data_IF_854896404754
#
_entry.id   IF_854896404754
#
_cell.length_a   1.000
_cell.length_b   1.000
_cell.length_c   1.000
_cell.angle_alpha   90.00
_cell.angle_beta   90.00
_cell.angle_gamma   90.00
#
_symmetry.space_group_name_H-M   'P 1'
#
loop_
_entity.id
_entity.type
_entity.pdbx_description
1 polymer ?
#
# COMPACT_ATOMS: atom_id res chain seq x y z
N UNK A 1 -14.08 -3.17 9.60
CA UNK A 1 -14.96 -4.08 9.26
C UNK A 1 -15.94 -3.14 8.56
N UNK A 2 -15.74 -4.22 7.03
CA UNK A 2 -16.29 -3.28 5.97
C UNK A 2 -17.74 -4.46 5.21
N UNK A 3 -18.88 -4.13 5.24
CA UNK A 3 -19.48 -4.98 4.58
C UNK A 3 -20.29 -4.38 3.05
N UNK A 4 -19.40 -4.80 1.71
CA UNK A 4 -20.20 -4.03 0.50
C UNK A 4 -20.76 -5.24 -0.09
N UNK A 5 -21.74 -4.30 -0.39
CA UNK A 5 -23.09 -5.73 -1.52
C UNK A 5 -22.60 -5.17 -2.95
N UNK A 6 -22.46 -5.88 -3.71
CA UNK A 6 -22.24 -5.62 -5.48
C UNK A 6 -21.24 -4.89 -5.93
N UNK A 7 -19.94 -5.54 -5.18
CA UNK A 7 -18.84 -4.61 -5.89
C UNK A 7 -17.88 -5.88 -6.48
N UNK A 8 -17.39 -5.08 -7.43
CA UNK A 8 -16.42 -6.06 -8.90
C UNK A 8 -14.61 -5.65 -8.08
N UNK A 9 -15.06 -5.04 -7.32
CA UNK A 9 -13.00 -4.53 -6.38
C UNK A 9 -13.42 -3.62 -5.43
N UNK A 10 -11.93 -4.16 -4.69
CA UNK A 10 -11.44 -3.55 -3.31
C UNK A 10 -10.13 -3.12 -3.12
N UNK A 11 -9.78 -2.03 -3.02
CA UNK A 11 -8.40 -1.91 -2.93
C UNK A 11 -7.91 -1.81 -1.51
N UNK A 12 -6.58 -2.21 -0.98
CA UNK A 12 -5.97 -2.04 0.56
C UNK A 12 -4.36 -1.29 0.21
N UNK A 13 -3.93 -0.18 0.76
CA UNK A 13 -2.97 0.64 0.57
C UNK A 13 -2.44 1.02 2.01
N UNK A 14 -1.32 0.44 1.61
CA UNK A 14 0.07 0.18 2.61
C UNK A 14 0.77 1.97 2.51
N UNK A 15 0.32 2.77 2.97
CA UNK A 15 1.02 4.16 2.47
C UNK A 15 2.80 3.99 3.10
N UNK A 16 3.06 3.36 3.79
CA UNK A 16 4.27 3.19 4.89
C UNK A 16 5.16 2.70 3.87
N UNK A 17 4.77 1.17 3.05
CA UNK A 17 5.50 0.56 1.81
C UNK A 17 4.75 1.04 1.13
N UNK A 18 3.70 1.81 0.36
CA UNK A 18 4.11 2.41 -0.22
C UNK A 18 3.41 1.59 -1.53
N UNK A 19 2.53 1.04 -1.06
CA UNK A 19 2.03 -0.32 -1.79
C UNK A 19 0.28 -0.28 -2.22
N UNK A 20 -0.40 -0.07 -3.02
CA UNK A 20 -1.78 -0.37 -3.56
C UNK A 20 -1.90 -1.92 -3.76
N UNK A 21 -3.01 -2.50 -3.36
CA UNK A 21 -3.05 -3.96 -3.89
C UNK A 21 -4.62 -4.28 -3.93
N UNK A 22 -4.76 -4.26 -5.52
CA UNK A 22 -6.42 -4.72 -5.78
C UNK A 22 -6.77 -5.93 -5.80
N UNK A 23 -8.08 -6.20 -4.99
CA UNK A 23 -8.54 -7.76 -5.88
C UNK A 23 -9.76 -7.33 -6.59
N UNK A 24 -9.75 -8.00 -7.61
CA UNK A 24 -10.78 -7.73 -8.87
C UNK A 24 -11.69 -9.34 -8.75
N UNK A 25 -12.31 -8.65 -9.26
CA UNK A 25 -13.89 -9.60 -9.49
C UNK A 25 -14.43 -9.86 -10.60
N UNK A 26 -14.27 -10.77 -11.87
CA UNK A 26 -14.93 -11.27 -12.97
C UNK A 26 -16.45 -11.21 -12.64
N UNK A 27 -16.71 -11.37 -11.73
CA UNK A 27 -18.68 -10.92 -11.35
C UNK A 27 -18.57 -10.38 -10.46
N UNK A 28 -19.21 -9.05 -10.16
CA UNK A 28 -19.63 -8.60 -8.69
C UNK A 28 -20.04 -9.51 -7.80
N UNK A 29 -20.01 -9.01 -6.54
CA UNK A 29 -20.14 -10.28 -5.52
C UNK A 29 -19.91 -9.13 -4.31
N UNK A 30 -20.56 -9.47 -3.13
CA UNK A 30 -20.57 -9.02 -1.75
C UNK A 30 -18.60 -8.76 -1.49
N UNK A 31 -18.59 -8.13 -0.69
CA UNK A 31 -17.43 -8.26 -0.09
C UNK A 31 -17.32 -7.96 1.81
N UNK A 32 -17.23 -9.08 2.17
CA UNK A 32 -16.50 -8.33 3.67
C UNK A 32 -15.02 -7.95 4.27
N UNK A 33 -14.77 -7.74 4.92
CA UNK A 33 -13.64 -7.05 5.77
C UNK A 33 -13.68 -7.19 6.55
N UNK A 34 -12.69 -7.95 7.74
CA UNK A 34 -12.71 -8.71 9.37
C UNK A 34 -10.97 -8.18 9.95
N UNK A 35 -10.78 -7.81 10.76
CA UNK A 35 -9.73 -7.30 10.94
C UNK A 35 -9.10 -9.02 11.78
N UNK A 36 -7.57 -9.09 11.77
CA UNK A 36 -6.81 -9.58 12.09
C UNK A 36 -6.36 -9.07 13.47
N UNK A 37 -6.66 -9.56 14.72
CA UNK A 37 -6.09 -9.26 15.79
C UNK A 37 -4.82 -10.14 16.50
N UNK A 38 -4.68 -9.55 17.58
CA UNK A 38 -3.81 -10.81 17.99
C UNK A 38 -3.59 -10.17 19.28
N UNK A 39 -4.14 -10.78 20.76
CA UNK A 39 -3.93 -10.52 21.98
C UNK A 39 -2.79 -10.13 22.25
N UNK A 40 -2.04 -8.86 23.09
CA UNK A 40 -0.57 -8.79 23.32
C UNK A 40 -0.69 -8.61 24.71
N UNK A 41 -0.12 -8.80 25.77
CA UNK A 41 0.25 -8.54 26.88
C UNK A 41 0.83 -7.24 27.11
N UNK A 42 0.75 -6.23 28.11
CA UNK A 42 1.50 -5.19 28.76
C UNK A 42 1.28 -4.88 30.35
N UNK A 43 2.23 -3.83 30.55
CA UNK A 43 1.87 -3.99 31.66
C UNK A 43 0.41 -2.94 32.32
N UNK A 44 0.06 -2.34 31.11
CA UNK A 44 -1.15 -1.92 30.97
C UNK A 44 -2.52 -2.92 31.03
N UNK A 45 -2.16 -4.29 30.75
CA UNK A 45 -3.00 -5.30 30.88
C UNK A 45 -3.00 -6.15 29.13
N UNK A 46 -4.42 -6.69 28.74
CA UNK A 46 -4.39 -6.70 27.39
C UNK A 46 -5.17 -6.52 26.33
N UNK A 47 -4.20 -6.05 25.27
CA UNK A 47 -4.97 -5.52 24.19
C UNK A 47 -4.98 -6.16 22.68
N UNK A 48 -5.62 -5.48 22.02
CA UNK A 48 -5.71 -6.33 20.35
C UNK A 48 -4.73 -5.40 19.74
N UNK A 49 -4.01 -5.95 19.09
CA UNK A 49 -2.74 -5.29 18.02
C UNK A 49 -3.43 -5.85 16.59
N UNK A 50 -3.81 -4.95 15.84
CA UNK A 50 -4.40 -5.27 14.29
C UNK A 50 -2.75 -5.84 13.90
N UNK A 51 -2.63 -6.86 13.12
CA UNK A 51 -1.90 -7.83 12.15
C UNK A 51 -1.72 -7.75 10.79
N UNK A 52 -3.65 -7.37 10.18
CA UNK A 52 -3.83 -7.48 9.05
C UNK A 52 -5.13 -7.66 8.81
N UNK A 53 -5.77 -7.30 7.66
CA UNK A 53 -6.94 -7.24 7.11
C UNK A 53 -7.51 -9.06 6.46
N UNK A 54 -8.40 -9.48 7.06
CA UNK A 54 -9.02 -10.64 5.73
C UNK A 54 -10.14 -9.98 5.02
N UNK A 55 -9.69 -10.21 3.74
CA UNK A 55 -11.22 -9.86 2.78
C UNK A 55 -11.28 -11.37 2.47
N UNK A 56 -12.66 -11.12 2.03
CA UNK A 56 -13.52 -12.62 1.69
C UNK A 56 -14.90 -11.90 0.86
N UNK A 57 -14.73 -12.08 -0.47
CA UNK A 57 -15.45 -11.78 -1.48
C UNK A 57 -16.67 -13.37 -1.14
N UNK A 58 -17.81 -12.91 -1.81
CA UNK A 58 -18.80 -13.75 -1.50
C UNK A 58 -20.17 -13.60 -2.62
N UNK A 59 -20.69 -14.72 -3.22
CA UNK A 59 -21.75 -14.33 -4.01
C UNK A 59 -22.83 -15.48 -3.89
N UNK A 60 -24.17 -15.08 -4.12
CA UNK A 60 -25.22 -15.71 -4.03
C UNK A 60 -25.42 -16.32 -5.28
N UNK A 61 -25.98 -17.50 -5.82
CA UNK A 61 -25.94 -17.64 -6.78
C UNK A 61 -26.61 -19.26 -7.49
N UNK A 62 -27.83 -19.13 -8.55
CA UNK A 62 -28.30 -20.43 -8.78
C UNK A 62 -27.02 -21.40 -9.67
N UNK A 63 -26.85 -22.11 -9.34
CA UNK A 63 -26.12 -23.28 -10.10
C UNK A 63 -26.58 -23.07 -11.58
N UNK A 64 -25.74 -23.67 -12.47
CA UNK A 64 -25.71 -23.53 -14.01
C UNK A 64 -26.71 -24.93 -14.54
N UNK A 65 -27.25 -25.24 -15.05
CA UNK A 65 -28.08 -26.50 -15.32
C UNK A 65 -27.15 -27.09 -16.30
N UNK A 66 -26.12 -26.31 -16.83
CA UNK A 66 -24.97 -26.73 -18.10
C UNK A 66 -23.44 -26.51 -17.44
N UNK A 67 -22.78 -26.11 -16.69
CA UNK A 67 -22.01 -26.39 -16.17
C UNK A 67 -21.37 -25.45 -14.72
N UNK A 68 -19.95 -24.96 -14.97
CA UNK A 68 -20.07 -24.59 -13.52
C UNK A 68 -20.27 -23.43 -13.78
N UNK A 69 -20.40 -22.67 -12.64
CA UNK A 69 -20.49 -21.13 -12.43
C UNK A 69 -18.94 -20.63 -11.63
N UNK A 70 -18.16 -20.08 -12.41
CA UNK A 70 -16.91 -19.40 -12.31
C UNK A 70 -16.54 -18.12 -12.31
N UNK A 71 -15.81 -17.69 -11.49
CA UNK A 71 -15.01 -15.87 -11.09
C UNK A 71 -13.87 -16.41 -10.98
N UNK A 72 -13.45 -15.58 -11.75
CA UNK A 72 -11.97 -15.17 -11.69
C UNK A 72 -11.65 -13.78 -10.77
N UNK A 73 -10.24 -13.90 -9.53
CA UNK A 73 -9.94 -13.44 -9.32
C UNK A 73 -8.54 -12.83 -9.06
N UNK A 74 -8.92 -11.76 -9.69
CA UNK A 74 -7.29 -10.80 -10.23
C UNK A 74 -6.82 -10.53 -8.69
N UNK A 75 -5.75 -10.36 -8.76
CA UNK A 75 -4.81 -9.52 -7.82
C UNK A 75 -4.02 -8.61 -8.77
N UNK A 76 -4.27 -7.39 -8.31
CA UNK A 76 -3.08 -6.68 -9.03
C UNK A 76 -2.21 -5.91 -7.96
N UNK A 77 -0.58 -5.61 -7.96
CA UNK A 77 0.26 -4.90 -7.26
C UNK A 77 0.55 -3.77 -7.72
N UNK A 78 0.08 -2.52 -7.07
CA UNK A 78 1.12 -1.65 -7.71
C UNK A 78 1.97 -1.03 -6.61
N UNK A 79 3.19 -1.07 -6.79
CA UNK A 79 4.70 -0.92 -6.25
C UNK A 79 5.23 0.33 -6.64
N UNK A 80 4.43 1.04 -7.47
CA UNK A 80 5.16 2.46 -8.16
C UNK A 80 5.53 3.95 -7.15
N UNK A 81 4.94 3.75 -5.82
CA UNK A 81 5.03 4.22 -4.80
C UNK A 81 6.68 4.27 -4.48
N UNK A 82 6.59 2.93 -3.81
CA UNK A 82 7.57 2.38 -2.98
C UNK A 82 9.18 2.50 -3.99
N UNK A 83 8.81 2.19 -5.40
CA UNK A 83 9.83 2.44 -6.34
C UNK A 83 10.45 3.50 -6.85
N UNK A 84 9.48 4.53 -6.70
CA UNK A 84 9.74 5.95 -6.71
C UNK A 84 10.72 6.70 -5.83
N UNK A 85 9.97 5.99 -4.45
CA UNK A 85 10.82 6.27 -2.79
C UNK A 85 12.33 5.78 -3.22
N UNK A 86 12.34 4.66 -3.77
CA UNK A 86 14.06 4.06 -3.87
C UNK A 86 14.64 4.10 -4.88
N UNK A 87 14.23 5.06 -5.46
CA UNK A 87 14.79 5.95 -6.61
C UNK A 87 14.88 7.07 -6.08
N UNK A 88 14.62 7.95 -5.59
CA UNK A 88 14.73 8.84 -4.88
C UNK A 88 15.94 9.03 -3.90
N UNK A 89 15.67 8.04 -3.36
CA UNK A 89 16.97 8.07 -2.46
C UNK A 89 18.62 7.60 -2.44
N UNK A 90 18.39 6.70 -4.09
CA UNK A 90 19.57 6.11 -4.69
C UNK A 90 20.25 7.35 -5.40
N UNK A 91 19.41 8.54 -5.82
CA UNK A 91 19.51 9.45 -6.45
C UNK A 91 21.06 10.56 -5.46
N UNK A 92 22.01 10.48 -5.98
CA UNK A 92 23.31 11.28 -5.36
C UNK A 92 22.71 12.96 -5.13
N UNK A 93 22.78 12.81 -3.71
CA UNK A 93 22.58 14.45 -3.41
C UNK A 93 23.27 15.13 -3.82
N UNK A 94 23.09 16.37 -4.80
CA UNK A 94 24.23 17.32 -5.50
C UNK A 94 24.54 18.25 -4.31
N UNK A 95 25.68 17.99 -4.24
CA UNK A 95 26.81 18.59 -3.72
C UNK A 95 26.39 19.59 -3.90
N UNK A 96 25.92 20.73 -2.89
CA UNK A 96 26.48 22.26 -3.55
C UNK A 96 27.43 22.48 -3.75
N UNK A 97 28.02 23.17 -4.72
CA UNK A 97 29.34 24.24 -5.37
C UNK A 97 29.50 24.99 -4.07
N UNK A 98 30.42 24.71 -3.40
CA UNK A 98 31.39 25.66 -2.50
C UNK A 98 31.56 27.09 -3.31
N UNK A 99 30.61 28.03 -2.02
CA UNK A 99 30.49 29.00 -2.34
C UNK A 99 32.20 29.43 -2.51
N UNK A 100 32.77 29.97 -3.83
CA UNK A 100 34.00 30.82 -3.97
C UNK A 100 34.04 32.34 -3.16
N UNK A 101 34.52 32.07 -1.67
CA UNK A 101 34.93 33.43 -1.54
C UNK A 101 35.92 34.28 -1.80
N UNK A 102 35.63 34.52 -2.71
CA UNK A 102 36.52 35.66 -3.25
C UNK A 102 37.78 36.72 -2.63
N UNK A 103 38.86 36.04 -2.62
CA UNK A 103 40.28 36.88 -2.20
C UNK A 103 40.03 37.89 -2.63
N UNK A 104 40.03 39.08 -0.98
CA UNK A 104 40.39 40.04 -1.69
C UNK A 104 41.80 40.67 -1.81
N UNK A 105 41.85 41.59 -2.90
CA UNK A 105 43.26 41.56 -3.32
C UNK A 105 43.71 42.48 -2.43
N UNK A 106 44.77 42.11 -1.82
CA UNK A 106 46.57 42.49 -1.01
C UNK A 106 46.84 43.47 -2.15
N UNK A 107 46.19 45.08 -1.55
CA UNK A 107 46.88 46.12 -2.32
C UNK A 107 47.83 46.57 -1.21
N UNK A 108 49.20 46.29 -1.66
CA UNK A 108 50.79 46.95 -1.31
C UNK A 108 50.36 47.77 -2.18
N UNK A 109 50.63 49.38 -1.62
CA UNK A 109 51.57 50.01 -2.43
C UNK A 109 51.58 51.62 -1.41
N UNK A 110 53.16 51.50 -0.97
CA UNK A 110 53.29 53.34 -0.36
C UNK A 110 52.46 54.31 0.49
#
# INVERSE_FOLDING_TARGET
>A
ELDQTDSDRISLVDEWLGLDVSLELSRPGGIWTMPIETISQSEGGFEAVHQSVCIVPHWEFVMPDDGAWVVDLRLVFDSSVAAARKLAQASPRSVPSPVAVGSALTGESL
#
